data_IF_514390684899
#
_entry.id   IF_514390684899
#
_cell.length_a   1.000
_cell.length_b   1.000
_cell.length_c   1.000
_cell.angle_alpha   90.00
_cell.angle_beta   90.00
_cell.angle_gamma   90.00
#
_symmetry.space_group_name_H-M   'P 1'
#
loop_
_entity.id
_entity.type
_entity.pdbx_description
1 polymer ?
#
# COMPACT_ATOMS: atom_id res chain seq x y z
N UNK A 1 -9.07 3.86 8.89
CA UNK A 1 -9.48 2.68 9.02
C UNK A 1 -8.72 2.10 7.11
N UNK A 2 -8.55 2.99 6.01
CA UNK A 2 -7.95 2.26 4.97
C UNK A 2 -6.45 1.79 5.25
N UNK A 3 -5.62 2.47 5.46
CA UNK A 3 -4.37 2.31 6.57
C UNK A 3 -4.49 0.28 7.10
N UNK A 4 -5.23 0.30 7.65
CA UNK A 4 -5.47 -0.68 8.46
C UNK A 4 -5.55 -1.94 7.59
N UNK A 5 -5.86 -1.55 6.36
CA UNK A 5 -6.77 -2.83 5.57
C UNK A 5 -5.21 -2.49 4.34
N UNK A 6 -5.30 -1.80 4.15
CA UNK A 6 -3.33 -2.04 3.35
C UNK A 6 -2.20 -2.94 4.44
N UNK A 7 -2.35 -2.30 5.69
CA UNK A 7 -1.03 -3.02 6.03
C UNK A 7 -1.61 -4.25 6.61
N UNK A 8 -3.04 -4.99 6.72
CA UNK A 8 -3.99 -6.62 6.95
C UNK A 8 -3.65 -7.33 5.31
N UNK A 9 -3.94 -6.54 3.94
CA UNK A 9 -3.68 -7.33 3.03
C UNK A 9 -2.46 -7.86 2.47
N UNK A 10 -1.46 -6.46 3.09
CA UNK A 10 0.14 -6.88 2.72
C UNK A 10 0.52 -8.73 4.01
N UNK A 11 0.17 -8.13 5.38
CA UNK A 11 0.37 -9.80 5.79
C UNK A 11 -0.45 -10.80 5.69
N UNK A 12 -1.96 -10.87 4.99
CA UNK A 12 -2.50 -11.80 4.14
C UNK A 12 -2.18 -12.67 3.29
N UNK A 13 -1.12 -11.51 2.19
CA UNK A 13 -0.68 -12.15 1.23
C UNK A 13 1.04 -12.99 1.20
N UNK A 14 1.62 -12.18 2.70
CA UNK A 14 2.50 -12.83 2.80
C UNK A 14 2.27 -14.51 3.54
N UNK A 15 1.07 -14.74 4.57
CA UNK A 15 0.48 -15.68 5.34
C UNK A 15 -0.13 -16.88 3.82
N UNK A 16 -0.74 -16.37 2.93
CA UNK A 16 -0.75 -16.77 1.89
C UNK A 16 0.62 -17.65 1.00
N UNK A 17 1.46 -16.64 0.94
CA UNK A 17 2.89 -16.99 -0.04
C UNK A 17 3.07 -17.94 1.32
N UNK A 18 3.44 -18.06 2.51
CA UNK A 18 3.91 -18.98 3.30
C UNK A 18 2.96 -20.67 2.66
N UNK A 19 1.67 -20.64 2.97
CA UNK A 19 1.07 -21.47 3.16
C UNK A 19 0.93 -21.78 1.35
N UNK A 20 1.37 -21.33 0.98
CA UNK A 20 1.42 -21.96 -1.16
C UNK A 20 -0.16 -22.13 -1.28
N UNK A 21 -0.75 -21.06 -0.77
CA UNK A 21 -2.08 -21.04 -1.47
C UNK A 21 -2.45 -19.61 -2.15
N UNK A 22 -3.14 -19.55 -3.04
CA UNK A 22 -3.42 -18.76 -4.27
C UNK A 22 -3.00 -16.90 -3.61
N UNK A 23 -2.41 -16.52 -3.97
CA UNK A 23 -1.75 -14.49 -3.85
C UNK A 23 -2.89 -13.98 -4.23
N UNK A 24 -2.69 -12.51 -3.52
CA UNK A 24 -3.31 -11.66 -3.88
C UNK A 24 -2.94 -10.77 -4.97
N UNK A 25 -3.66 -10.92 -6.12
CA UNK A 25 -2.87 -10.10 -7.34
C UNK A 25 -2.27 -8.56 -7.18
N UNK A 26 -0.55 -8.36 -7.53
CA UNK A 26 -0.47 -7.42 -6.92
C UNK A 26 -1.22 -5.91 -7.46
N UNK A 27 -1.81 -6.27 -8.45
CA UNK A 27 -2.67 -4.79 -8.88
C UNK A 27 -3.98 -4.50 -7.74
N UNK A 28 -4.21 -5.20 -7.28
CA UNK A 28 -4.89 -5.31 -5.81
C UNK A 28 -4.14 -4.42 -4.87
N UNK A 29 -3.46 -5.11 -4.49
CA UNK A 29 -2.56 -4.11 -3.46
C UNK A 29 -2.03 -3.10 -3.97
N UNK A 30 -1.33 -2.56 -4.50
CA UNK A 30 -1.53 -1.39 -5.48
C UNK A 30 -2.24 -0.49 -5.25
N UNK A 31 -3.92 -1.15 -6.26
CA UNK A 31 -5.01 0.11 -6.03
C UNK A 31 -5.07 0.14 -4.25
N UNK A 32 -5.14 -0.51 -2.76
CA UNK A 32 -5.57 -0.45 -1.87
C UNK A 32 -4.39 0.58 -1.10
N UNK A 33 -3.26 0.76 -1.93
CA UNK A 33 -2.14 1.88 -1.27
C UNK A 33 -3.02 3.43 -2.02
N UNK A 34 -3.31 2.98 -3.44
CA UNK A 34 -4.16 4.17 -4.02
C UNK A 34 -5.27 4.47 -3.30
N UNK A 35 -6.35 4.14 -3.04
CA UNK A 35 -7.52 4.15 -2.34
C UNK A 35 -7.00 4.99 -0.85
N UNK A 36 -6.03 5.23 -0.22
CA UNK A 36 -5.64 5.86 1.03
C UNK A 36 -4.79 4.36 1.87
N UNK A 37 -4.74 3.67 1.75
CA UNK A 37 -3.42 2.43 2.24
C UNK A 37 -2.53 2.77 2.09
N UNK A 38 -2.06 3.73 1.62
CA UNK A 38 -0.30 3.84 0.84
C UNK A 38 0.20 4.04 2.01
N UNK A 39 0.03 4.64 3.40
CA UNK A 39 1.17 4.02 4.64
C UNK A 39 0.62 3.49 5.13
N UNK A 40 -0.49 2.50 5.22
CA UNK A 40 -0.24 1.27 5.68
C UNK A 40 0.08 -0.14 4.92
N UNK A 41 0.34 0.19 3.76
CA UNK A 41 0.54 -0.83 2.78
C UNK A 41 2.37 -0.79 2.74
N UNK A 42 2.76 0.45 3.05
CA UNK A 42 4.28 0.83 3.14
C UNK A 42 4.74 0.66 4.31
N UNK A 43 3.96 0.75 5.38
CA UNK A 43 4.21 -0.40 6.62
C UNK A 43 3.97 -2.08 6.61
N UNK A 44 3.60 -2.46 6.01
CA UNK A 44 3.29 -3.89 5.74
C UNK A 44 3.86 -4.06 5.26
N UNK A 45 4.63 -3.72 4.31
CA UNK A 45 5.65 -4.04 3.00
C UNK A 45 7.05 -4.71 4.16
N UNK A 46 7.39 -3.55 5.09
CA UNK A 46 8.43 -3.34 5.77
C UNK A 46 8.68 -4.37 7.06
N UNK A 47 7.29 -4.63 7.46
CA UNK A 47 7.12 -5.21 8.68
C UNK A 47 6.99 -6.56 8.25
N UNK A 48 6.40 -6.82 7.31
CA UNK A 48 6.33 -8.48 6.79
C UNK A 48 7.38 -8.75 5.86
N UNK A 49 8.10 -7.72 5.86
CA UNK A 49 9.53 -7.70 4.87
C UNK A 49 9.45 -8.89 3.51
N UNK A 50 8.14 -8.19 2.84
CA UNK A 50 7.28 -8.83 1.84
C UNK A 50 7.14 -7.61 0.70
N UNK A 51 7.63 -8.26 -0.57
CA UNK A 51 7.49 -6.67 -1.80
C UNK A 51 8.51 -5.99 -1.70
N UNK A 52 9.36 -5.99 -0.50
CA UNK A 52 10.53 -4.75 -0.78
C UNK A 52 11.60 -4.55 -1.85
N UNK A 53 11.78 -5.94 -2.11
CA UNK A 53 12.70 -6.06 -3.37
C UNK A 53 11.94 -5.65 -5.17
N UNK A 54 10.19 -5.46 -5.11
CA UNK A 54 9.57 -5.55 -6.21
C UNK A 54 9.57 -4.11 -6.23
N UNK A 55 10.17 -3.54 -8.06
CA UNK A 55 10.47 -2.48 -8.14
C UNK A 55 9.62 -1.90 -8.32
N UNK A 56 8.16 -2.38 -8.56
CA UNK A 56 6.29 -1.65 -8.79
C UNK A 56 6.04 -1.53 -7.58
N UNK A 57 6.42 -2.48 -6.11
CA UNK A 57 5.92 -1.49 -4.84
C UNK A 57 6.53 -0.87 -4.57
N UNK A 58 8.07 -0.56 -4.61
CA UNK A 58 9.29 0.18 -4.45
C UNK A 58 9.11 1.68 -4.85
N UNK A 59 8.17 1.86 -6.27
CA UNK A 59 7.86 2.83 -6.82
C UNK A 59 6.62 3.36 -6.79
N UNK A 60 5.78 2.69 -6.77
CA UNK A 60 4.02 2.81 -6.91
C UNK A 60 3.67 3.21 -5.49
N UNK A 61 4.10 2.23 -4.00
CA UNK A 61 3.33 2.36 -2.85
C UNK A 61 3.78 3.92 -2.62
N UNK A 62 5.32 4.32 -2.41
CA UNK A 62 5.45 5.77 -2.13
C UNK A 62 4.78 6.97 -3.03
N UNK A 63 4.86 6.12 -3.67
CA UNK A 63 3.97 7.33 -5.02
C UNK A 63 2.64 7.78 -4.85
N UNK A 64 2.24 6.61 -4.56
CA UNK A 64 0.31 6.51 -3.67
C UNK A 64 0.26 7.86 -2.79
N UNK A 65 1.53 7.49 -1.68
CA UNK A 65 1.54 8.54 -0.21
C UNK A 65 1.74 9.84 -1.26
N UNK A 66 2.46 10.13 -1.71
CA UNK A 66 2.69 11.37 -2.40
C UNK A 66 1.30 12.35 -3.29
N UNK A 67 1.15 11.25 -3.54
CA UNK A 67 -0.36 11.31 -4.41
C UNK A 67 -1.24 12.22 -3.60
N UNK A 68 -1.25 11.37 -2.49
CA UNK A 68 -2.29 11.62 -1.31
C UNK A 68 -1.53 12.67 -0.70
N UNK A 69 -0.63 13.03 -0.31
CA UNK A 69 -0.01 14.49 0.19
C UNK A 69 -0.49 15.19 -0.58
N UNK A 70 -0.42 15.50 -1.84
CA UNK A 70 -0.57 16.34 -2.71
C UNK A 70 -1.72 16.68 -2.93
N UNK A 71 -3.03 15.99 -3.42
CA UNK A 71 -4.13 15.87 -3.34
C UNK A 71 -4.93 16.82 -1.85
N UNK A 72 -4.49 16.56 -0.72
CA UNK A 72 -4.67 16.77 0.42
C UNK A 72 -4.43 18.42 0.76
N UNK A 73 -2.70 18.22 -0.19
CA UNK A 73 -2.41 19.89 0.32
C UNK A 73 -2.70 20.83 -0.63
N UNK A 74 -3.15 20.33 -1.84
CA UNK A 74 -4.13 20.96 -3.28
C UNK A 74 -5.39 21.47 -2.53
N UNK A 75 -6.78 20.45 -2.36
CA UNK A 75 -7.74 20.86 -1.02
C UNK A 75 -7.18 21.74 -0.45
N UNK A 76 -6.69 21.72 0.70
CA UNK A 76 -6.08 22.29 1.47
C UNK A 76 -6.10 24.50 1.11
N UNK A 77 -5.01 24.17 0.60
CA UNK A 77 -5.09 25.06 -0.21
C UNK A 77 -5.95 26.62 -0.64
N UNK A 78 -6.54 25.35 -1.88
CA UNK A 78 -7.89 25.79 -1.97
C UNK A 78 -9.04 26.33 -1.42
N UNK A 79 -9.36 25.55 -0.05
CA UNK A 79 -10.49 26.07 0.73
C UNK A 79 -9.69 26.82 1.68
N UNK A 80 -8.66 27.50 1.59
CA UNK A 80 -7.69 29.18 2.64
C UNK A 80 -8.35 29.92 1.82
#
# INVERSE_FOLDING_TARGET
MINVIGFATMGIDKAKAQKHQWRIPEATLLLCAFLGGGIGSWIGMYFFHHKTHKWKFKILVPLAIVLHVGVIFYLYMYFQ
#
